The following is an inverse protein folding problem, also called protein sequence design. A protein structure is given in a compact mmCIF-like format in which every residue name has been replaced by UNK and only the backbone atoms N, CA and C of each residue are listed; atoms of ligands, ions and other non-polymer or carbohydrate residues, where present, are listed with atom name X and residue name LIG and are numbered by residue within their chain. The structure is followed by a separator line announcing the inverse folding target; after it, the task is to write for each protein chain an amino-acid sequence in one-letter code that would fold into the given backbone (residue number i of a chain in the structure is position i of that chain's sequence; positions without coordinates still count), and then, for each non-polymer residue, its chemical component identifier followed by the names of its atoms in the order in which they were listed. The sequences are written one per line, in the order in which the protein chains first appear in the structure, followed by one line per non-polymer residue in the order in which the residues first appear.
data_IF_476006466315
#
_entry.id   IF_476006466315
#
_cell.length_a   1.000
_cell.length_b   1.000
_cell.length_c   1.000
_cell.angle_alpha   90.00
_cell.angle_beta   90.00
_cell.angle_gamma   90.00
#
_symmetry.space_group_name_H-M   'P 1'
#
loop_
_entity.id
_entity.type
_entity.pdbx_description
1 polymer ?
#
# COMPACT_ATOMS: atom_id res chain seq x y z
N UNK A 1 -6.24 16.96 -8.07
CA UNK A 1 -5.74 16.26 -9.44
C UNK A 1 -6.00 16.67 -10.87
N UNK A 2 -4.82 17.61 -11.68
CA UNK A 2 -5.92 17.93 -12.72
C UNK A 2 -5.37 16.29 -13.99
N UNK A 3 -6.26 15.81 -14.21
CA UNK A 3 -5.91 14.75 -15.54
C UNK A 3 -6.24 16.02 -16.77
N UNK A 4 -5.61 15.96 -17.84
CA UNK A 4 -5.56 16.21 -19.10
C UNK A 4 -6.71 16.40 -19.45
N UNK A 5 -7.62 17.36 -19.62
CA UNK A 5 -9.21 17.06 -20.02
C UNK A 5 -9.07 16.78 -21.97
N UNK A 6 -7.92 17.19 -22.67
CA UNK A 6 -8.55 16.87 -23.60
C UNK A 6 -7.56 15.47 -24.27
N UNK A 7 -7.16 14.66 -23.25
CA UNK A 7 -6.65 12.99 -23.43
C UNK A 7 -7.15 12.31 -22.51
N UNK A 8 -7.78 10.86 -22.86
CA UNK A 8 -8.05 9.75 -22.45
C UNK A 8 -6.95 9.65 -21.15
N UNK A 9 -7.84 9.19 -20.00
CA UNK A 9 -7.36 8.70 -19.08
C UNK A 9 -7.23 7.40 -19.15
N UNK A 10 -5.73 6.70 -18.93
CA UNK A 10 -5.49 5.28 -19.14
C UNK A 10 -5.75 4.42 -17.64
N UNK A 11 -6.51 3.30 -17.66
CA UNK A 11 -6.65 2.97 -15.94
C UNK A 11 -5.30 1.30 -16.21
N UNK A 12 -4.02 1.70 -15.59
CA UNK A 12 -3.14 0.81 -15.41
C UNK A 12 -3.15 -0.26 -13.98
N UNK A 13 -2.96 -1.52 -13.71
CA UNK A 13 -2.83 -2.47 -12.51
C UNK A 13 -1.11 -2.00 -12.53
N UNK A 14 -0.95 -1.29 -11.27
CA UNK A 14 0.98 -1.05 -11.48
C UNK A 14 1.02 -2.22 -10.29
N UNK A 15 2.24 -3.16 -10.86
CA UNK A 15 2.42 -4.39 -9.74
C UNK A 15 4.06 -4.14 -9.22
N UNK A 16 4.07 -3.30 -8.22
CA UNK A 16 5.39 -3.16 -7.22
C UNK A 16 6.50 -4.23 -7.71
N UNK A 17 7.71 -3.86 -7.52
CA UNK A 17 9.03 -4.98 -6.72
C UNK A 17 8.76 -5.79 -5.83
N UNK A 18 9.05 -7.29 -5.69
CA UNK A 18 9.03 -7.39 -4.46
C UNK A 18 9.95 -7.34 -3.40
N UNK A 19 9.18 -7.31 -1.88
CA UNK A 19 10.00 -5.77 -1.13
C UNK A 19 9.45 -7.24 0.54
N UNK A 20 11.01 -7.50 1.06
CA UNK A 20 10.47 -8.07 2.78
C UNK A 20 9.03 -9.34 2.26
N UNK A 21 7.99 -8.84 1.96
CA UNK A 21 7.10 -9.83 1.96
C UNK A 21 6.96 -11.26 1.45
N UNK A 22 7.71 -10.79 -0.18
CA UNK A 22 7.62 -11.69 -1.08
C UNK A 22 6.66 -11.98 -1.88
N UNK A 23 5.55 -10.88 -2.21
CA UNK A 23 4.24 -10.35 -2.33
C UNK A 23 4.48 -9.13 -2.85
N UNK A 24 4.12 -8.97 -4.27
CA UNK A 24 4.53 -7.31 -4.94
C UNK A 24 3.05 -6.91 -4.41
N UNK A 25 3.41 -5.43 -4.14
CA UNK A 25 2.81 -4.87 -4.01
C UNK A 25 1.54 -4.22 -4.81
N UNK A 26 -0.01 -4.17 -5.66
CA UNK A 26 -0.65 -3.56 -5.94
C UNK A 26 -0.72 -2.46 -5.76
N UNK A 27 -1.03 -1.71 -7.28
CA UNK A 27 -1.88 -0.49 -7.29
C UNK A 27 -2.67 -0.21 -8.29
N UNK A 28 -3.89 0.39 -8.18
CA UNK A 28 -4.45 0.76 -9.92
C UNK A 28 -3.66 2.07 -9.74
N UNK A 29 -3.36 2.49 -11.36
CA UNK A 29 -2.96 4.09 -11.69
C UNK A 29 -3.95 4.17 -12.39
N UNK A 30 -3.95 5.74 -12.75
CA UNK A 30 -4.93 6.42 -13.57
C UNK A 30 -3.98 7.64 -13.77
N UNK A 31 -3.74 7.58 -15.06
CA UNK A 31 -3.13 8.69 -15.96
C UNK A 31 -3.58 9.24 -16.97
N UNK A 32 -3.46 11.00 -17.20
CA UNK A 32 -3.60 10.87 -18.85
C UNK A 32 -2.79 10.52 -19.61
N UNK A 33 -3.65 10.23 -20.67
CA UNK A 33 -2.68 8.88 -21.94
C UNK A 33 -1.20 9.89 -22.25
N UNK A 34 0.08 9.24 -21.92
CA UNK A 34 1.55 9.56 -22.71
C UNK A 34 1.85 10.23 -21.45
N UNK A 35 1.08 10.97 -20.30
CA UNK A 35 1.70 11.15 -19.29
C UNK A 35 2.17 10.78 -18.28
N UNK A 36 4.03 11.12 -17.77
CA UNK A 36 4.88 10.18 -16.90
C UNK A 36 3.93 9.96 -15.65
N UNK A 37 2.96 11.23 -15.06
CA UNK A 37 2.67 11.01 -13.75
C UNK A 37 1.31 10.98 -13.65
N UNK A 38 0.67 10.41 -12.79
CA UNK A 38 -0.45 9.84 -12.57
C UNK A 38 -0.51 9.59 -10.65
N UNK A 39 -2.11 9.07 -10.71
CA UNK A 39 -2.22 8.67 -9.31
C UNK A 39 -2.87 7.21 -8.99
N UNK A 40 -1.98 6.86 -8.05
CA UNK A 40 -2.06 6.03 -7.13
C UNK A 40 -3.34 5.44 -6.09
N UNK A 41 -3.88 4.33 -6.51
CA UNK A 41 -4.82 3.93 -5.53
C UNK A 41 -4.71 2.58 -5.50
N UNK A 42 -4.32 2.38 -3.67
CA UNK A 42 -4.46 0.98 -3.16
C UNK A 42 -4.28 1.47 -1.39
N UNK A 43 -4.10 -0.42 -1.04
CA UNK A 43 -4.18 -0.54 0.47
C UNK A 43 -2.69 -0.26 0.83
N UNK A 44 -2.43 -0.11 2.00
CA UNK A 44 -1.39 -0.03 3.00
C UNK A 44 -1.59 -0.47 4.48
N UNK A 45 -0.83 -0.57 5.28
CA UNK A 45 -1.00 -1.44 6.56
C UNK A 45 -1.18 -3.10 6.40
N UNK A 46 -2.02 -3.45 7.24
CA UNK A 46 -1.97 -5.20 7.71
C UNK A 46 -0.96 -5.73 8.59
N UNK A 47 -0.94 -6.88 8.83
CA UNK A 47 -1.32 -7.86 9.81
C UNK A 47 0.63 -7.76 9.99
N UNK A 48 1.19 -7.58 8.35
CA UNK A 48 2.90 -7.78 8.59
C UNK A 48 3.65 -6.36 8.87
N UNK A 49 2.85 -5.29 8.94
CA UNK A 49 2.88 -3.81 9.23
C UNK A 49 2.60 -4.06 10.75
N UNK A 50 1.71 -4.45 11.40
CA UNK A 50 1.32 -4.59 12.83
C UNK A 50 -0.10 -3.00 12.42
N UNK A 51 -0.28 -3.09 11.52
CA UNK A 51 -1.68 -2.04 11.43
C UNK A 51 -2.67 -2.66 10.99
N UNK A 52 -3.92 -1.78 11.27
CA UNK A 52 -5.05 -1.76 10.67
C UNK A 52 -5.03 -1.54 9.09
N UNK A 53 -5.52 -2.12 7.79
CA UNK A 53 -5.50 -2.16 6.68
C UNK A 53 -6.26 -0.62 6.71
N UNK A 54 -5.50 0.43 5.44
CA UNK A 54 -5.89 1.94 5.03
C UNK A 54 -5.75 1.81 3.72
N UNK A 55 -7.02 2.64 2.97
CA UNK A 55 -6.98 2.93 1.46
C UNK A 55 -6.04 4.29 1.76
N UNK A 56 -5.35 4.54 0.25
CA UNK A 56 -4.79 5.36 0.12
C UNK A 56 -4.69 6.02 -1.19
N UNK A 57 -5.08 7.45 -1.72
CA UNK A 57 -5.42 7.54 -3.18
C UNK A 57 -4.25 9.19 -3.58
N UNK A 58 -3.05 8.44 -3.88
CA UNK A 58 -1.90 9.62 -3.90
C UNK A 58 -1.53 10.01 -5.43
N UNK A 59 -2.03 11.55 -5.57
CA UNK A 59 -1.50 12.13 -6.57
C UNK A 59 0.14 12.04 -7.13
N UNK A 60 0.10 12.59 -8.31
CA UNK A 60 1.40 13.41 -8.69
C UNK A 60 2.32 11.76 -8.91
N UNK A 61 2.57 10.36 -9.02
CA UNK A 61 3.14 9.35 -8.65
C UNK A 61 3.53 9.58 -10.06
N UNK A 62 4.44 9.32 -10.28
CA UNK A 62 5.27 8.95 -11.32
C UNK A 62 5.30 6.88 -12.11
N UNK A 63 4.83 7.13 -13.07
CA UNK A 63 4.93 5.76 -13.71
C UNK A 63 5.74 4.94 -14.09
N UNK A 64 6.53 5.66 -14.36
CA UNK A 64 8.24 4.65 -14.22
C UNK A 64 9.23 4.50 -13.06
N UNK A 65 8.09 4.92 -11.56
CA UNK A 65 9.00 4.77 -10.41
C UNK A 65 9.91 3.36 -9.85
N UNK A 66 11.19 3.31 -9.74
CA UNK A 66 11.76 2.37 -9.24
C UNK A 66 11.17 1.36 -8.13
N UNK A 67 10.11 1.50 -7.51
CA UNK A 67 9.20 0.79 -6.99
C UNK A 67 8.15 -0.14 -7.92
N UNK A 68 7.94 0.25 -9.36
CA UNK A 68 6.89 -0.48 -10.16
C UNK A 68 8.21 -1.40 -10.69
N UNK A 69 7.66 -2.75 -11.22
CA UNK A 69 7.78 -3.77 -11.67
C UNK A 69 7.40 -3.63 -13.09
N UNK A 70 6.27 -3.64 -13.48
CA UNK A 70 5.36 -3.73 -14.06
C UNK A 70 4.05 -2.56 -14.60
N UNK A 71 3.46 -1.94 -15.27
CA UNK A 71 2.44 -1.70 -15.67
C UNK A 71 1.93 -2.75 -16.47
N UNK A 72 0.16 -2.54 -16.22
CA UNK A 72 -0.48 -3.68 -16.72
C UNK A 72 -2.12 -3.03 -17.48
N UNK A 73 -1.90 -2.60 -18.50
CA UNK A 73 -3.10 -1.77 -19.12
C UNK A 73 -4.11 -2.28 -19.26
N UNK A 74 -5.91 -2.10 -18.57
CA UNK A 74 -6.67 -2.82 -18.44
C UNK A 74 -8.21 -2.04 -18.57
N UNK A 75 -7.88 -0.49 -19.36
CA UNK A 75 -8.54 0.18 -19.77
C UNK A 75 -8.44 1.49 -19.78
N UNK A 76 -9.61 2.09 -20.49
CA UNK A 76 -9.24 3.39 -21.16
C UNK A 76 -10.89 4.21 -20.42
N UNK A 77 -10.73 5.20 -19.79
CA UNK A 77 -11.83 6.12 -19.58
C UNK A 77 -11.64 7.99 -20.17
N UNK A 78 -12.93 8.24 -19.96
CA UNK A 78 -12.93 9.75 -20.22
C UNK A 78 -12.52 10.49 -19.21
N UNK A 79 -11.77 11.83 -18.89
CA UNK A 79 -11.55 12.12 -18.14
C UNK A 79 -12.67 13.05 -17.15
N UNK A 80 -13.76 12.70 -17.55
CA UNK A 80 -15.17 13.45 -16.73
C UNK A 80 -15.49 11.71 -16.11
N UNK A 81 -14.50 10.94 -15.88
CA UNK A 81 -15.01 9.42 -15.35
C UNK A 81 -14.08 9.36 -14.14
N UNK A 82 -13.35 10.18 -14.02
CA UNK A 82 -12.10 10.24 -12.83
C UNK A 82 -13.04 10.35 -11.67
N UNK A 83 -14.18 10.84 -11.73
CA UNK A 83 -14.77 11.07 -10.42
C UNK A 83 -15.54 9.79 -9.96
N UNK A 84 -16.29 9.06 -10.83
CA UNK A 84 -16.63 7.94 -10.43
C UNK A 84 -15.81 6.91 -10.18
N UNK A 85 -14.71 6.62 -10.67
CA UNK A 85 -13.25 6.02 -10.14
C UNK A 85 -13.25 6.66 -8.88
N UNK A 86 -13.14 7.69 -8.50
CA UNK A 86 -12.35 8.36 -6.63
C UNK A 86 -13.79 7.85 -6.31
N UNK A 87 -14.99 7.47 -6.53
CA UNK A 87 -16.13 7.35 -5.79
C UNK A 87 -16.24 5.71 -5.77
N UNK A 88 -15.61 4.79 -6.52
CA UNK A 88 -15.21 3.28 -6.24
C UNK A 88 -14.76 3.11 -5.31
N UNK A 89 -13.40 3.69 -5.83
CA UNK A 89 -11.63 3.41 -4.66
C UNK A 89 -12.17 3.54 -3.41
N UNK A 90 -13.42 4.76 -3.13
CA UNK A 90 -13.75 5.12 -1.32
C UNK A 90 -14.57 4.13 -1.21
N UNK A 91 -15.34 3.42 -1.94
CA UNK A 91 -16.37 2.33 -1.41
C UNK A 91 -15.62 1.15 -1.08
N UNK A 92 -14.86 0.22 -1.81
CA UNK A 92 -14.44 -0.61 -1.69
C UNK A 92 -13.34 -0.55 -0.39
N UNK A 93 -13.91 -1.55 0.71
CA UNK A 93 -12.97 -1.53 1.90
C UNK A 93 -11.49 -1.55 1.77
N UNK A 94 -10.96 -0.78 3.04
CA UNK A 94 -9.35 -1.34 3.06
C UNK A 94 -9.77 -3.11 3.08
N UNK A 95 -8.52 -3.77 3.02
CA UNK A 95 -7.86 -4.73 2.89
C UNK A 95 -6.37 -5.37 2.06
N UNK A 96 -5.89 -6.69 2.01
CA UNK A 96 -4.73 -6.72 1.35
C UNK A 96 -4.62 -6.31 0.07
N UNK A 97 -3.35 -5.47 -0.66
CA UNK A 97 -3.44 -4.49 -1.44
C UNK A 97 -3.79 -4.93 -2.69
N UNK A 98 -3.83 -6.46 -2.94
CA UNK A 98 -4.19 -7.24 -4.27
C UNK A 98 -5.75 -7.36 -4.28
N UNK A 99 -5.72 -7.98 -3.29
CA UNK A 99 -7.52 -7.93 -3.19
C UNK A 99 -8.10 -6.59 -3.46
N UNK A 100 -7.69 -6.06 -2.72
CA UNK A 100 -8.30 -4.31 -2.90
C UNK A 100 -8.42 -3.62 -4.29
N UNK A 101 -7.37 -3.62 -4.86
CA UNK A 101 -7.04 -3.70 -6.38
C UNK A 101 -8.36 -4.58 -7.09
N UNK A 102 -8.31 -5.82 -7.14
CA UNK A 102 -9.23 -6.81 -7.80
C UNK A 102 -10.75 -6.27 -7.29
N UNK A 103 -11.49 -6.46 -6.10
CA UNK A 103 -12.30 -5.50 -5.79
C UNK A 103 -12.93 -4.03 -6.58
N UNK A 104 -11.67 -3.22 -6.42
CA UNK A 104 -11.90 -1.75 -7.37
C UNK A 104 -12.06 -2.23 -8.69
N UNK A 105 -11.75 -3.23 -9.27
CA UNK A 105 -11.67 -3.56 -10.66
C UNK A 105 -12.71 -4.16 -11.41
N UNK A 106 -13.50 -4.64 -9.90
CA UNK A 106 -14.27 -5.52 -10.36
C UNK A 106 -15.42 -4.01 -10.33
N UNK A 107 -15.58 -3.34 -9.29
CA UNK A 107 -16.76 -2.08 -9.22
C UNK A 107 -16.53 -1.30 -10.66
N UNK A 108 -15.31 -1.03 -11.24
CA UNK A 108 -15.01 -0.39 -12.60
C UNK A 108 -15.64 -1.23 -13.71
N UNK A 109 -15.60 -2.54 -13.81
CA UNK A 109 -16.65 -3.41 -14.55
C UNK A 109 -17.78 -3.10 -14.46
N UNK A 110 -18.40 -3.04 -13.18
CA UNK A 110 -20.18 -3.10 -13.20
C UNK A 110 -20.08 -2.10 -13.86
N UNK A 111 -19.52 -1.00 -13.10
CA UNK A 111 -19.61 0.65 -14.55
C UNK A 111 -19.49 0.81 -15.40
N UNK A 112 -19.04 -0.50 -16.54
CA UNK A 112 -18.54 -0.56 -17.89
C UNK A 112 -16.88 0.23 -18.23
N UNK A 113 -16.23 0.68 -16.75
CA UNK A 113 -15.30 1.50 -17.93
C UNK A 113 -13.85 0.52 -17.46
N UNK A 114 -14.38 -0.86 -17.66
CA UNK A 114 -13.30 -2.01 -17.36
C UNK A 114 -13.82 -2.90 -18.10
N UNK A 115 -12.71 -3.98 -19.17
CA UNK A 115 -13.79 -5.22 -19.62
C UNK A 115 -14.12 -6.18 -18.62
N UNK A 116 -15.72 -6.74 -18.39
CA UNK A 116 -15.58 -7.84 -18.07
C UNK A 116 -14.44 -8.86 -17.92
N UNK A 117 -14.49 -9.55 -17.01
CA UNK A 117 -13.88 -10.73 -16.12
C UNK A 117 -12.31 -10.62 -16.04
N UNK A 118 -11.92 -9.16 -16.60
CA UNK A 118 -10.50 -8.58 -15.61
C UNK A 118 -10.00 -8.67 -14.28
N UNK A 119 -11.90 -8.50 -13.51
CA UNK A 119 -11.26 -8.57 -12.35
C UNK A 119 -10.92 -10.34 -11.72
N UNK A 120 -11.79 -10.99 -12.31
CA UNK A 120 -11.83 -12.24 -12.03
C UNK A 120 -10.36 -12.84 -12.52
N UNK A 121 -10.06 -12.52 -13.51
CA UNK A 121 -8.77 -12.44 -13.87
C UNK A 121 -7.07 -12.10 -13.14
N UNK A 122 -7.77 -11.27 -12.37
CA UNK A 122 -6.59 -10.20 -11.22
C UNK A 122 -6.93 -11.43 -10.30
N UNK A 123 -8.01 -11.96 -9.33
CA UNK A 123 -7.98 -12.71 -8.16
C UNK A 123 -7.69 -13.94 -8.61
N UNK A 124 -7.37 -14.56 -9.55
CA UNK A 124 -6.96 -16.03 -9.70
C UNK A 124 -5.25 -15.62 -9.67
N UNK A 125 -4.79 -14.45 -9.87
CA UNK A 125 -2.84 -14.31 -9.42
C UNK A 125 -2.96 -13.69 -7.99
N UNK A 126 -4.12 -13.35 -7.72
CA UNK A 126 -3.51 -12.93 -6.07
C UNK A 126 -2.72 -13.86 -5.08
N UNK A 127 -1.73 -13.42 -4.76
CA UNK A 127 -0.88 -14.29 -3.68
C UNK A 127 -0.93 -13.19 -2.42
N UNK A 128 -0.74 -14.23 -1.17
CA UNK A 128 -0.71 -13.24 -0.50
C UNK A 128 0.07 -14.17 1.15
N UNK A 129 0.41 -13.92 2.06
CA UNK A 129 0.73 -14.42 2.59
C UNK A 129 -0.04 -15.12 3.91
N UNK A 130 0.58 -16.29 4.36
CA UNK A 130 -0.55 -17.08 5.63
C UNK A 130 -0.97 -15.87 6.55
N UNK A 131 -0.09 -15.03 6.95
CA UNK A 131 -0.69 -13.82 8.34
C UNK A 131 -1.41 -13.23 7.85
N UNK A 132 -1.46 -12.82 6.45
CA UNK A 132 -2.48 -11.70 5.60
C UNK A 132 -3.60 -12.70 5.72
N UNK A 133 -3.72 -14.07 5.04
CA UNK A 133 -4.88 -14.78 5.10
C UNK A 133 -5.31 -15.01 6.31
N UNK A 134 -4.76 -15.64 7.07
CA UNK A 134 -5.83 -15.50 8.52
C UNK A 134 -6.43 -14.17 9.04
N UNK A 135 -5.27 -12.99 8.79
CA UNK A 135 -6.22 -11.99 8.92
C UNK A 135 -7.72 -11.82 8.82
N UNK A 136 -7.64 -12.08 7.33
CA UNK A 136 -8.78 -11.91 6.42
C UNK A 136 -9.58 -12.81 6.80
N UNK A 137 -9.50 -13.96 7.41
CA UNK A 137 -10.55 -14.80 7.97
C UNK A 137 -11.08 -14.54 9.51
N UNK A 138 -10.28 -13.76 10.11
CA UNK A 138 -10.45 -13.28 11.36
C UNK A 138 -11.37 -11.70 11.37
N UNK A 139 -11.27 -10.95 10.31
CA UNK A 139 -11.69 -9.93 9.46
C UNK A 139 -12.22 -9.37 8.28
N UNK A 140 -13.57 -10.82 7.97
CA UNK A 140 -13.65 -10.63 6.77
C UNK A 140 -14.63 -8.98 6.23
N UNK A 141 -14.00 -8.97 5.17
CA UNK A 141 -14.18 -7.98 4.33
C UNK A 141 -15.46 -8.47 3.17
N UNK A 142 -16.21 -7.83 3.15
CA UNK A 142 -17.48 -8.16 1.80
C UNK A 142 -16.60 -7.74 0.50
N UNK A 143 -16.91 -8.84 0.16
CA UNK A 143 -16.33 -8.79 -1.79
C UNK A 143 -17.54 -8.28 -2.43
N UNK A 144 -17.37 -7.83 -3.56
CA UNK A 144 -18.13 -7.38 -4.64
C UNK A 144 -18.64 -8.91 -5.25
N UNK A 145 -19.74 -8.50 -5.30
CA UNK A 145 -20.47 -9.71 -6.12
C UNK A 145 -19.91 -10.22 -7.39
N UNK A 146 -19.62 -11.41 -7.59
CA UNK A 146 -18.94 -11.92 -9.03
C UNK A 146 -17.53 -12.36 -9.15
N UNK A 147 -16.69 -12.12 -8.04
CA UNK A 147 -15.32 -12.64 -7.78
C UNK A 147 -15.37 -13.47 -6.53
N UNK A 148 -14.70 -14.50 -8.08
CA UNK A 148 -14.24 -15.46 -7.02
C UNK A 148 -12.70 -15.66 -6.95
N UNK A 149 -12.15 -16.15 -5.54
CA UNK A 149 -10.60 -15.62 -5.09
C UNK A 149 -10.07 -17.32 -4.89
N UNK A 150 -9.47 -17.70 -5.55
CA UNK A 150 -8.96 -19.51 -5.56
C UNK A 150 -8.39 -19.56 -4.08
N UNK A 151 -8.55 -20.73 -3.78
CA UNK A 151 -8.02 -21.34 -2.28
C UNK A 151 -6.49 -21.37 -2.01
N UNK A 152 -6.12 -20.22 -1.43
CA UNK A 152 -4.99 -20.32 -1.21
C UNK A 152 -4.24 -21.16 -0.26
N UNK A 153 -4.12 -22.45 -0.72
CA UNK A 153 -3.31 -23.40 -0.02
C UNK A 153 -1.63 -23.20 0.53
N UNK A 154 -2.29 -23.09 1.65
CA UNK A 154 -0.93 -22.68 2.40
C UNK A 154 0.28 -24.15 3.35
N UNK A 155 0.80 -24.61 2.30
CA UNK A 155 1.37 -25.67 3.02
C UNK A 155 1.37 -25.56 4.63
N UNK A 156 0.31 -26.64 5.42
CA UNK A 156 0.13 -26.45 6.87
C UNK A 156 1.91 -26.80 7.48
N UNK A 157 1.90 -25.62 8.10
CA UNK A 157 3.19 -25.37 9.26
C UNK A 157 3.19 -27.20 10.02
N UNK A 158 3.80 -28.35 9.07
CA UNK A 158 4.48 -29.57 10.46
C UNK A 158 5.06 -29.14 11.51
N UNK A 159 4.63 -30.06 12.41
CA UNK A 159 4.94 -29.16 13.86
C UNK A 159 6.23 -29.46 14.11
N UNK A 160 6.84 -27.96 14.35
CA UNK A 160 8.40 -27.40 14.78
C UNK A 160 8.85 -28.72 15.57
N UNK A 161 9.41 -29.38 15.10
CA UNK A 161 10.57 -30.68 15.65
C UNK A 161 11.16 -29.17 16.68
N UNK A 162 10.97 -29.43 17.72
CA UNK A 162 11.95 -29.13 19.20
C UNK A 162 13.04 -29.76 19.01
N UNK A 163 14.09 -29.41 18.61
CA UNK A 163 15.36 -30.05 18.80
C UNK A 163 15.70 -30.17 20.47
N UNK A 164 14.91 -30.95 20.96
CA UNK A 164 15.67 -30.90 22.71
C UNK A 164 16.99 -31.93 22.19
N UNK A 165 17.96 -30.95 22.16
CA UNK A 165 19.27 -31.44 22.41
C UNK A 165 19.65 -31.00 24.18
N UNK A 166 20.01 -32.72 24.88
CA UNK A 166 19.52 -32.78 26.25
C UNK A 166 21.40 -33.11 26.35
N UNK A 167 22.14 -32.59 27.15
CA UNK A 167 22.91 -33.22 27.51
C UNK A 167 24.26 -31.52 28.01
N UNK A 168 23.76 -31.12 29.21
CA UNK A 168 24.73 -31.39 30.33
C UNK A 168 26.13 -30.80 30.42
N UNK A 169 26.67 -30.07 31.30
CA UNK A 169 27.90 -29.36 32.13
C UNK A 169 28.27 -28.81 32.59
N UNK A 170 28.61 -28.64 34.25
CA UNK A 170 28.81 -28.08 35.42
C UNK A 170 29.85 -26.69 35.26
N UNK A 171 29.29 -25.39 35.82
CA UNK A 171 30.51 -24.53 36.70
C UNK A 171 31.71 -24.46 36.62
N UNK A 172 32.25 -23.17 37.33
CA UNK A 172 31.65 -21.97 38.02
C UNK A 172 32.67 -21.14 37.65
N UNK A 173 32.44 -19.81 38.38
CA UNK A 173 32.46 -18.04 38.36
C UNK A 173 34.07 -18.67 39.28
N UNK A 174 34.76 -17.29 39.15
CA UNK A 174 34.77 -16.07 39.52
C UNK A 174 34.67 -14.32 39.14
N UNK A 175 34.00 -13.39 39.77
CA UNK A 175 34.02 -11.91 40.01
C UNK A 175 35.10 -11.04 39.63
N UNK A 176 34.48 -9.96 39.05
CA UNK A 176 34.84 -8.44 39.14
C UNK A 176 36.13 -7.73 39.63
N UNK A 177 36.45 -6.55 39.13
CA UNK A 177 35.44 -5.31 39.13
C UNK A 177 35.47 -4.04 38.08
N UNK A 178 34.88 -3.26 37.93
CA UNK A 178 34.48 -1.32 37.80
C UNK A 178 35.43 -1.04 36.86
N UNK A 179 34.66 -0.31 35.60
CA UNK A 179 34.96 1.37 36.15
C UNK A 179 33.86 1.87 35.13
N UNK A 180 33.43 2.73 35.10
CA UNK A 180 32.41 3.70 34.24
C UNK A 180 32.70 4.99 34.94
N UNK A 181 32.45 6.13 34.17
CA UNK A 181 32.82 6.69 32.65
C UNK A 181 33.34 8.34 32.57
N UNK A 182 33.96 8.81 31.39
CA UNK A 182 32.94 9.34 31.06
C UNK A 182 32.07 10.08 29.62
N UNK A 183 30.94 10.84 29.25
CA UNK A 183 30.73 11.23 28.55
C UNK A 183 31.43 12.34 27.65
N UNK A 184 30.49 11.81 26.91
CA UNK A 184 30.03 13.13 25.49
C UNK A 184 29.20 12.73 24.62
N UNK A 185 28.10 14.16 25.47
CA UNK A 185 26.86 14.14 24.43
C UNK A 185 27.00 15.04 23.34
N UNK A 186 26.59 14.93 22.32
CA UNK A 186 25.97 15.65 21.51
C UNK A 186 24.86 15.91 20.43
N UNK A 187 23.82 16.09 21.11
CA UNK A 187 22.98 16.77 20.48
C UNK A 187 23.03 18.11 19.58
N UNK A 188 22.37 18.00 18.55
CA UNK A 188 22.18 20.01 18.09
C UNK A 188 20.45 19.60 17.92
N UNK A 189 19.98 20.90 18.46
CA UNK A 189 18.86 21.60 17.85
C UNK A 189 18.34 22.67 18.98
N UNK A 190 18.35 23.79 17.87
CA UNK A 190 17.57 24.95 18.35
C UNK A 190 17.08 25.66 19.02
N UNK A 191 17.65 27.31 19.27
CA UNK A 191 17.24 28.40 20.56
C UNK A 191 15.78 28.71 19.59
N UNK A 192 15.03 29.09 19.99
CA UNK A 192 13.30 29.75 19.94
C UNK A 192 13.66 30.91 20.34
N UNK A 193 13.50 31.54 19.39
CA UNK A 193 13.40 33.65 20.02
C UNK A 193 11.93 34.26 19.12
N UNK A 194 11.02 34.24 19.20
CA UNK A 194 9.96 35.35 18.94
C UNK A 194 10.69 36.62 18.98
N UNK A 195 10.09 37.11 17.81
CA UNK A 195 9.87 38.85 17.90
C UNK A 195 8.75 39.11 17.21
N UNK A 196 7.87 39.68 17.52
CA UNK A 196 6.74 40.54 16.78
C UNK A 196 7.35 41.67 16.23
N UNK A 197 7.24 41.94 14.81
CA UNK A 197 6.77 43.46 14.49
C UNK A 197 5.85 43.51 13.78
N UNK A 198 4.99 44.81 13.82
CA UNK A 198 3.63 45.21 13.28
C UNK A 198 4.23 46.34 12.90
N UNK A 199 3.56 46.82 11.36
CA UNK A 199 3.13 47.73 10.89
C UNK A 199 3.58 47.58 9.41
N UNK A 200 2.28 48.33 8.57
CA UNK A 200 2.57 49.09 7.61
C UNK A 200 1.83 48.49 6.28
N UNK A 201 1.27 48.88 5.56
CA UNK A 201 0.45 49.23 4.18
C UNK A 201 -1.15 48.79 3.97
N UNK A 202 -1.96 49.73 4.31
CA UNK A 202 -3.01 49.92 3.25
C UNK A 202 -2.91 51.04 2.30
N UNK A 203 -2.69 50.89 1.30
CA UNK A 203 -3.06 51.96 0.20
C UNK A 203 -4.07 51.71 -0.07
N UNK A 204 -5.40 52.61 0.28
CA UNK A 204 -6.33 52.96 -0.77
C UNK A 204 -6.23 53.91 -2.22
N UNK A 205 -6.75 54.29 -2.91
CA UNK A 205 -6.61 54.80 -4.19
C UNK A 205 -6.83 53.87 -5.40
N UNK A 206 -7.76 54.37 -6.36
CA UNK A 206 -8.96 54.79 -6.56
C UNK A 206 -10.08 54.07 -7.36
#
# INVERSE_FOLDING_TARGET
MSFNPNLPVVIEVAIGVERGTKFPHWMLMLRSENDAFGTWYHSTGGPTQNQPYKIEIQGHKRSNSRGIQSLRHIGTISPQDVKKVNAAAKRVPAQQCQRYVTSLVCELERKGMVASGTAQELANRVQMSKAAWDYSQQHPVQQPAGIHYPNINFPTAGPSRTNQSAGSGRRPHPQNPSNSPPKSTVRPANPSTRKQENSGGCCIVM
#
